data_IF_474206027920
#
_entry.id   IF_474206027920
#
_cell.length_a   1.000
_cell.length_b   1.000
_cell.length_c   1.000
_cell.angle_alpha   90.00
_cell.angle_beta   90.00
_cell.angle_gamma   90.00
#
_symmetry.space_group_name_H-M   'P 1'
#
loop_
_entity.id
_entity.type
_entity.pdbx_description
1 polymer ?
#
# COMPACT_ATOMS: atom_id res chain seq x y z
N UNK A 1 12.55 7.89 2.22
CA UNK A 1 11.47 8.17 0.77
C UNK A 1 11.70 9.17 0.58
N UNK A 2 11.48 10.48 1.16
CA UNK A 2 11.18 12.01 0.99
C UNK A 2 12.42 12.39 0.27
N UNK A 3 13.97 11.78 0.62
CA UNK A 3 15.30 12.86 0.28
C UNK A 3 15.23 12.05 -1.24
N UNK A 4 14.87 10.35 -1.23
CA UNK A 4 15.17 10.25 -2.70
C UNK A 4 13.97 10.77 -3.68
N UNK A 5 12.86 10.79 -3.44
CA UNK A 5 12.06 11.89 -4.27
C UNK A 5 12.45 13.22 -4.54
N UNK A 6 13.21 13.81 -3.52
CA UNK A 6 13.91 15.30 -3.64
C UNK A 6 14.93 15.14 -4.72
N UNK A 7 15.59 13.67 -4.56
CA UNK A 7 16.86 13.83 -5.35
C UNK A 7 17.03 13.43 -6.53
N UNK A 8 15.47 12.78 -6.89
CA UNK A 8 15.56 12.45 -8.68
C UNK A 8 14.34 13.52 -9.05
N UNK A 9 14.31 14.37 -8.31
CA UNK A 9 12.90 15.16 -9.04
C UNK A 9 11.30 13.96 -9.31
N UNK A 10 11.25 13.26 -8.65
CA UNK A 10 10.51 12.31 -9.02
C UNK A 10 9.72 11.85 -8.17
N UNK A 11 8.20 11.79 -8.35
CA UNK A 11 6.95 11.67 -7.66
C UNK A 11 6.63 9.78 -8.47
N UNK A 12 6.97 9.29 -7.60
CA UNK A 12 6.40 7.68 -7.78
C UNK A 12 5.31 7.50 -8.30
N UNK A 13 4.11 6.92 -8.87
CA UNK A 13 2.78 6.69 -8.69
C UNK A 13 2.54 5.47 -7.66
N UNK A 14 3.05 4.62 -7.33
CA UNK A 14 3.16 3.43 -6.36
C UNK A 14 5.01 3.27 -5.40
N UNK A 15 4.76 3.03 -4.32
CA UNK A 15 5.86 2.46 -3.79
C UNK A 15 5.45 1.29 -2.99
N UNK A 16 6.19 0.07 -3.09
CA UNK A 16 6.25 -1.25 -2.49
C UNK A 16 7.30 -0.89 -1.41
N UNK A 17 6.46 -0.90 -0.09
CA UNK A 17 7.50 -1.56 1.22
C UNK A 17 7.46 -2.62 1.52
N UNK A 18 8.57 -3.14 1.51
CA UNK A 18 8.89 -4.26 1.90
C UNK A 18 10.53 -4.71 2.71
N UNK A 19 10.29 -4.33 4.09
CA UNK A 19 11.37 -4.00 5.23
C UNK A 19 10.52 -4.63 6.22
N UNK A 20 11.52 -5.85 6.50
CA UNK A 20 11.15 -6.38 8.03
C UNK A 20 10.66 -6.03 9.22
N UNK A 21 9.96 -5.38 9.71
CA UNK A 21 9.66 -4.82 10.99
C UNK A 21 9.81 -3.25 10.95
N UNK A 22 10.15 -2.21 9.64
CA UNK A 22 10.65 -1.06 9.49
C UNK A 22 9.48 -0.02 9.08
N UNK A 23 8.17 -0.86 8.44
CA UNK A 23 7.33 -0.05 7.37
C UNK A 23 7.24 1.01 7.64
N UNK A 24 6.94 1.26 9.15
CA UNK A 24 6.16 2.64 9.72
C UNK A 24 7.39 3.39 9.68
N UNK A 25 8.23 3.59 9.49
CA UNK A 25 9.46 4.13 9.49
C UNK A 25 9.62 4.66 8.13
N UNK A 26 9.57 3.75 7.35
CA UNK A 26 9.09 4.29 5.58
C UNK A 26 8.46 5.24 5.75
N UNK A 27 7.23 4.84 6.17
CA UNK A 27 6.35 5.41 6.38
C UNK A 27 5.60 7.01 6.96
N UNK A 28 6.63 6.81 8.02
CA UNK A 28 7.14 8.30 7.99
C UNK A 28 8.41 9.11 7.26
N UNK A 29 9.12 8.26 7.01
CA UNK A 29 9.89 9.17 6.28
C UNK A 29 9.58 9.19 4.38
N UNK A 30 8.27 9.11 4.63
CA UNK A 30 7.30 9.26 2.83
C UNK A 30 6.56 10.28 3.17
N UNK A 31 6.51 11.05 4.55
CA UNK A 31 5.28 11.60 4.87
C UNK A 31 5.21 13.13 3.60
N UNK A 32 6.21 13.63 3.49
CA UNK A 32 6.21 14.92 2.50
C UNK A 32 5.33 13.85 0.79
N UNK A 33 6.37 13.10 0.58
CA UNK A 33 5.31 11.94 -1.02
C UNK A 33 4.23 12.14 -0.67
N UNK A 34 3.62 11.38 0.50
CA UNK A 34 2.03 11.20 0.68
C UNK A 34 1.32 12.25 0.84
N UNK A 35 1.52 13.72 1.60
CA UNK A 35 0.79 14.98 1.27
C UNK A 35 0.60 15.56 -0.19
N UNK A 36 1.50 14.80 -0.96
CA UNK A 36 1.41 14.79 -2.86
C UNK A 36 -0.04 14.41 -2.88
N UNK A 37 -0.68 13.56 -2.10
CA UNK A 37 -1.64 12.33 -2.44
C UNK A 37 -1.39 11.93 -4.18
N UNK A 38 -0.90 11.78 -4.81
CA UNK A 38 -0.22 11.08 -5.75
C UNK A 38 0.47 9.58 -5.83
N UNK A 39 0.67 9.16 -4.82
CA UNK A 39 1.35 7.64 -4.66
C UNK A 39 0.45 6.97 -3.88
N UNK A 40 0.45 5.74 -3.90
CA UNK A 40 -0.27 4.36 -3.50
C UNK A 40 1.36 3.69 -2.98
N UNK A 41 0.57 3.09 -1.63
CA UNK A 41 1.51 2.20 -1.09
C UNK A 41 1.35 0.87 -1.09
N UNK A 42 1.82 -0.16 -1.41
CA UNK A 42 1.86 -1.35 -1.22
C UNK A 42 2.93 -1.72 0.07
N UNK A 43 2.27 -2.39 1.35
CA UNK A 43 3.03 -2.96 2.09
C UNK A 43 2.71 -4.37 2.72
N UNK A 44 4.28 -4.90 2.60
CA UNK A 44 4.31 -6.64 2.83
C UNK A 44 4.78 -6.34 4.23
N UNK A 45 4.30 -7.17 5.03
CA UNK A 45 4.25 -7.00 6.96
C UNK A 45 3.83 -8.68 7.10
N UNK A 46 4.42 -8.57 8.38
CA UNK A 46 3.90 -9.69 9.39
C UNK A 46 2.70 -8.64 9.94
N UNK A 47 1.34 -9.28 10.18
CA UNK A 47 0.11 -8.65 11.29
C UNK A 47 0.65 -8.56 12.46
N UNK A 48 0.44 -7.32 12.85
CA UNK A 48 0.09 -7.76 14.13
C UNK A 48 -1.04 -6.42 14.71
N UNK A 49 -2.05 -6.81 15.70
CA UNK A 49 -2.98 -5.27 15.59
C UNK A 49 -2.19 -4.05 15.90
N UNK A 50 -1.11 -3.83 16.92
CA UNK A 50 -0.63 -2.26 17.29
C UNK A 50 -0.10 -2.14 16.45
N UNK A 51 0.73 -2.90 15.45
CA UNK A 51 1.26 -2.52 13.47
C UNK A 51 0.17 -1.97 13.15
N UNK A 52 -0.98 -1.97 12.75
CA UNK A 52 -2.19 -2.03 11.90
C UNK A 52 -2.76 -0.74 12.46
N UNK A 53 -3.07 -0.48 13.91
CA UNK A 53 -3.37 0.54 14.69
C UNK A 53 -2.41 1.88 14.22
N UNK A 54 -0.78 1.56 14.53
CA UNK A 54 0.00 3.04 14.02
C UNK A 54 -0.25 3.45 12.12
N UNK A 55 -0.76 2.09 11.49
CA UNK A 55 -0.70 2.27 9.90
C UNK A 55 -1.93 3.28 10.22
N UNK A 56 -3.20 3.00 10.81
CA UNK A 56 -4.37 3.55 10.68
C UNK A 56 -3.93 5.06 11.27
N UNK A 57 -3.62 5.17 11.81
CA UNK A 57 -2.89 6.72 12.58
C UNK A 57 -2.50 7.64 11.68
N UNK A 58 -1.21 6.64 11.16
CA UNK A 58 -0.95 7.49 9.91
C UNK A 58 -1.62 8.37 8.81
N UNK A 59 -2.61 7.22 8.38
CA UNK A 59 -3.01 7.27 7.53
C UNK A 59 -4.58 8.34 7.64
N UNK A 60 -5.14 8.46 8.85
CA UNK A 60 -5.44 10.19 9.64
C UNK A 60 -4.70 10.85 9.24
N UNK A 61 -3.63 10.71 9.56
CA UNK A 61 -2.61 12.03 8.92
C UNK A 61 -2.61 12.35 7.75
N UNK A 62 -2.90 11.70 6.87
CA UNK A 62 -1.68 12.12 5.51
C UNK A 62 -3.33 11.73 4.35
N UNK A 63 -4.58 11.53 5.07
CA UNK A 63 -5.89 11.54 4.22
C UNK A 63 -5.56 10.44 3.01
N UNK A 64 -5.48 9.15 3.63
CA UNK A 64 -5.31 7.73 3.23
C UNK A 64 -6.11 7.16 3.64
N UNK A 65 -6.36 5.42 2.72
CA UNK A 65 -7.11 4.36 3.51
C UNK A 65 -6.43 3.16 3.11
N UNK A 66 -6.60 2.19 4.25
CA UNK A 66 -6.24 1.22 3.82
C UNK A 66 -6.81 0.04 3.76
N UNK A 67 -6.43 -0.50 2.61
CA UNK A 67 -7.44 -1.83 1.95
C UNK A 67 -6.38 -3.24 2.32
N UNK A 68 -6.89 -4.01 2.20
CA UNK A 68 -6.43 -5.59 2.25
C UNK A 68 -6.32 -6.43 0.97
N UNK A 69 -5.48 -6.12 0.22
CA UNK A 69 -5.02 -6.66 -1.25
C UNK A 69 -5.79 -8.01 -1.71
N UNK A 70 -5.89 -8.84 -1.09
CA UNK A 70 -6.68 -10.10 -1.55
C UNK A 70 -7.75 -10.14 -1.54
N UNK A 71 -8.79 -8.53 -1.20
CA UNK A 71 -10.20 -9.14 -1.06
C UNK A 71 -10.64 -7.60 -1.62
N UNK A 72 -10.18 -6.73 -1.47
CA UNK A 72 -10.30 -5.26 -1.78
C UNK A 72 -11.03 -4.56 -0.16
N UNK A 73 -11.49 -5.19 1.30
CA UNK A 73 -11.60 -5.01 1.88
C UNK A 73 -11.06 -3.76 2.42
N UNK A 74 -11.95 -2.39 2.85
CA UNK A 74 -11.34 -1.69 3.94
C UNK A 74 -11.04 -1.84 5.08
N UNK A 75 -9.66 -1.46 5.71
CA UNK A 75 -9.05 -1.66 6.88
C UNK A 75 -9.52 -0.49 8.08
N UNK A 76 -10.31 -0.35 9.12
CA UNK A 76 -10.86 0.47 9.59
C UNK A 76 -10.06 0.52 10.89
N UNK A 77 -9.99 -0.86 11.70
CA UNK A 77 -9.20 -1.31 12.81
C UNK A 77 -8.36 -2.35 13.16
N UNK A 78 -7.59 -2.57 13.88
CA UNK A 78 -6.35 -3.59 13.48
C UNK A 78 -6.49 -4.85 13.79
N UNK A 79 -7.83 -5.00 14.47
CA UNK A 79 -8.22 -6.27 14.56
C UNK A 79 -8.47 -7.52 13.61
N UNK A 80 -8.93 -6.44 12.51
CA UNK A 80 -9.50 -7.27 11.21
C UNK A 80 -8.37 -8.44 10.51
N UNK A 81 -7.32 -7.71 10.66
CA UNK A 81 -6.02 -8.74 10.02
C UNK A 81 -5.30 -9.73 11.25
N UNK A 82 -5.28 -9.33 12.35
CA UNK A 82 -4.63 -9.93 13.72
C UNK A 82 -4.81 -11.41 13.81
N UNK A 83 -5.49 -12.30 12.93
CA UNK A 83 -5.42 -13.57 13.00
C UNK A 83 -4.38 -14.49 11.91
N UNK A 84 -4.35 -13.36 10.81
CA UNK A 84 -3.51 -13.24 9.60
C UNK A 84 -1.71 -13.23 10.11
N UNK A 85 -1.30 -14.42 9.41
CA UNK A 85 0.51 -14.08 9.36
C UNK A 85 0.99 -12.92 8.34
N UNK A 86 1.78 -13.15 7.88
CA UNK A 86 2.33 -12.16 6.45
C UNK A 86 0.83 -11.93 5.23
N UNK A 87 0.82 -10.32 5.29
CA UNK A 87 -0.33 -10.28 4.40
C UNK A 87 0.24 -9.07 3.52
N UNK A 88 -0.80 -8.37 2.27
CA UNK A 88 -0.33 -7.29 2.08
C UNK A 88 -0.91 -6.21 1.88
N UNK A 89 -1.16 -4.97 2.16
CA UNK A 89 -2.46 -3.55 2.52
C UNK A 89 -1.82 -2.99 1.21
N UNK A 90 -2.74 -2.33 0.68
CA UNK A 90 -2.63 -0.96 0.02
C UNK A 90 -2.91 0.50 0.69
N UNK A 91 -2.22 0.83 1.01
CA UNK A 91 -2.53 2.57 1.14
C UNK A 91 -2.57 3.29 -0.19
N UNK A 92 -4.19 3.91 -0.04
CA UNK A 92 -4.39 5.31 -1.24
C UNK A 92 -5.24 6.09 -0.30
N UNK A 93 -4.51 7.35 -1.15
CA UNK A 93 -5.61 8.77 -1.00
C UNK A 93 -7.13 8.35 -1.17
N UNK A 94 -7.73 9.36 0.03
CA UNK A 94 -9.39 9.03 0.75
C UNK A 94 -10.05 9.21 -0.39
N UNK A 95 -9.82 10.26 -2.20
CA UNK A 95 -10.25 10.35 -2.77
C UNK A 95 -10.49 9.13 -4.16
N UNK A 96 -9.16 8.08 -3.65
CA UNK A 96 -9.34 7.57 -4.63
C UNK A 96 -10.50 6.33 -4.47
N UNK A 97 -11.27 5.69 -5.61
CA UNK A 97 -11.70 4.15 -5.77
C UNK A 97 -10.68 3.22 -5.59
N UNK A 98 -11.21 1.91 -4.76
CA UNK A 98 -10.64 0.93 -4.77
C UNK A 98 -10.13 0.17 -6.43
N UNK A 99 -8.46 0.38 -6.64
CA UNK A 99 -8.59 0.09 -7.95
C UNK A 99 -9.70 -1.56 -8.61
N UNK A 100 -10.31 -1.21 -9.20
CA UNK A 100 -11.00 -2.03 -9.81
C UNK A 100 -10.27 -3.30 -10.63
N UNK A 101 -9.12 -2.97 -11.44
CA UNK A 101 -8.87 -4.27 -11.95
C UNK A 101 -7.73 -5.36 -10.82
N UNK A 102 -7.45 -4.79 -9.47
CA UNK A 102 -7.56 -5.45 -8.24
C UNK A 102 -8.69 -6.94 -8.19
N UNK A 103 -9.87 -6.70 -8.38
CA UNK A 103 -10.78 -7.23 -7.84
C UNK A 103 -10.81 -8.91 -8.69
N UNK A 104 -11.25 -10.04 -7.91
CA UNK A 104 -10.88 -11.35 -8.35
C UNK A 104 -9.43 -11.60 -8.72
N UNK A 105 -8.33 -10.64 -8.62
CA UNK A 105 -6.84 -11.60 -8.48
C UNK A 105 -7.32 -12.68 -7.03
N UNK A 106 -6.65 -13.08 -7.52
CA UNK A 106 -6.88 -14.30 -5.77
C UNK A 106 -5.24 -14.45 -5.39
N UNK A 107 -4.71 -14.16 -4.59
CA UNK A 107 -3.18 -15.25 -3.56
C UNK A 107 -2.64 -16.12 -4.56
N UNK A 108 -1.76 -16.18 -5.04
CA UNK A 108 -1.18 -17.17 -5.71
C UNK A 108 -1.76 -17.20 -7.35
N UNK A 109 -2.07 -16.65 -7.67
CA UNK A 109 -2.55 -16.55 -9.24
C UNK A 109 -1.89 -16.63 -9.91
N UNK A 110 -1.46 -17.51 -11.46
CA UNK A 110 -0.16 -17.14 -12.40
C UNK A 110 -0.26 -15.89 -12.81
N UNK A 111 1.12 -14.86 -13.02
CA UNK A 111 1.13 -13.87 -13.88
C UNK A 111 0.85 -14.05 -14.62
N UNK A 112 0.01 -13.17 -15.51
CA UNK A 112 -0.55 -13.02 -16.60
C UNK A 112 0.54 -13.24 -17.91
N UNK A 113 0.23 -14.49 -19.08
CA UNK A 113 0.96 -14.33 -20.13
C UNK A 113 1.10 -13.60 -20.63
N UNK A 114 2.27 -12.85 -20.77
CA UNK A 114 2.81 -11.53 -21.93
C UNK A 114 2.43 -11.90 -23.01
N UNK A 115 1.18 -10.72 -23.48
CA UNK A 115 1.08 -10.69 -24.93
C UNK A 115 1.67 -9.55 -25.47
N UNK A 116 2.55 -10.19 -26.35
CA UNK A 116 3.16 -9.60 -27.25
C UNK A 116 2.33 -8.98 -27.77
N UNK A 117 2.30 -7.55 -27.54
CA UNK A 117 1.33 -6.05 -28.52
C UNK A 117 2.12 -6.10 -29.49
N UNK A 118 1.82 -6.44 -30.73
CA UNK A 118 1.73 -6.38 -32.03
C UNK A 118 1.42 -5.36 -32.47
N UNK A 119 2.43 -4.61 -32.72
CA UNK A 119 2.34 -3.19 -33.47
C UNK A 119 1.48 -3.51 -34.44
N UNK A 120 0.12 -2.64 -34.51
CA UNK A 120 0.19 -2.34 -36.01
C UNK A 120 -0.06 -1.21 -36.30
#
# INVERSE_FOLDING_TARGET
MDYLVKYYDLIPDLVKIDVEGAEILVLNGAYSLAKLRKTRFIIEMHVSEKFMDNVLEWTKKTGYKAFFLVNGSEITHGSMLSHRGRCHILLQPDDLEYPSYLIGVKESDPLPVATNHTED
#
